data_IF_835446327786
#
_entry.id   IF_835446327786
#
_cell.length_a   1.000
_cell.length_b   1.000
_cell.length_c   1.000
_cell.angle_alpha   90.00
_cell.angle_beta   90.00
_cell.angle_gamma   90.00
#
_symmetry.space_group_name_H-M   'P 1'
#
loop_
_entity.id
_entity.type
_entity.pdbx_description
1 polymer ?
#
# COMPACT_ATOMS: atom_id res chain seq x y z
N UNK A 1 -14.47 -0.07 -7.90
CA UNK A 1 -15.00 -0.71 -6.78
C UNK A 1 -15.04 0.27 -5.56
N UNK A 2 -16.11 -0.04 -4.16
CA UNK A 2 -16.23 0.99 -3.33
C UNK A 2 -15.19 1.07 -2.30
N UNK A 3 -15.33 2.23 -1.92
CA UNK A 3 -14.53 2.70 -0.86
C UNK A 3 -14.54 1.73 0.38
N UNK A 4 -15.65 0.90 1.00
CA UNK A 4 -15.46 -0.21 1.37
C UNK A 4 -14.60 -1.35 1.07
N UNK A 5 -15.10 -1.79 -0.23
CA UNK A 5 -14.19 -2.95 -1.10
C UNK A 5 -12.84 -2.59 -1.29
N UNK A 6 -12.11 -1.50 -1.09
CA UNK A 6 -11.04 -0.78 -1.28
C UNK A 6 -9.50 -0.70 -0.02
N UNK A 7 -10.54 -0.31 0.96
CA UNK A 7 -9.82 -0.40 2.55
C UNK A 7 -10.25 -2.27 2.64
N UNK A 8 -11.29 -2.70 2.68
CA UNK A 8 -10.86 -4.70 2.69
C UNK A 8 -10.13 -4.67 2.50
N UNK A 9 -9.88 -4.30 0.88
CA UNK A 9 -8.18 -5.11 -0.08
C UNK A 9 -7.35 -5.12 0.61
N UNK A 10 -6.99 -3.65 0.72
CA UNK A 10 -5.98 -3.18 1.41
C UNK A 10 -5.64 -3.77 2.61
N UNK A 11 -6.49 -4.20 3.65
CA UNK A 11 -6.70 -4.25 4.92
C UNK A 11 -6.04 -6.03 4.77
N UNK A 12 -6.36 -6.64 3.48
CA UNK A 12 -5.90 -8.01 3.35
C UNK A 12 -4.42 -8.10 2.76
N UNK A 13 -4.00 -7.27 1.74
CA UNK A 13 -2.84 -7.06 1.21
C UNK A 13 -1.81 -6.67 1.99
N UNK A 14 -1.82 -6.13 3.23
CA UNK A 14 -1.13 -5.50 4.09
C UNK A 14 -1.16 -6.31 5.33
N UNK A 15 -1.79 -7.49 5.39
CA UNK A 15 -1.94 -8.42 6.86
C UNK A 15 -1.10 -9.44 5.92
N UNK A 16 -0.82 -10.03 4.53
CA UNK A 16 -0.17 -11.13 3.78
C UNK A 16 1.49 -10.44 3.94
N UNK A 17 1.71 -9.26 3.91
CA UNK A 17 3.17 -8.43 3.78
C UNK A 17 3.80 -9.32 5.27
N UNK A 18 2.77 -9.69 6.50
CA UNK A 18 4.19 -10.19 6.86
C UNK A 18 3.13 -11.90 7.45
N UNK A 19 4.52 -12.50 7.72
CA UNK A 19 4.38 -13.79 7.94
C UNK A 19 3.57 -14.16 8.50
N UNK A 20 3.29 -13.40 9.76
CA UNK A 20 2.61 -13.72 10.89
C UNK A 20 0.62 -13.67 11.46
N UNK A 21 -0.03 -13.71 10.47
CA UNK A 21 -1.55 -14.14 10.55
C UNK A 21 -2.16 -14.64 9.37
N UNK A 22 -1.92 -16.16 10.31
CA UNK A 22 -2.43 -17.70 9.58
C UNK A 22 -3.90 -17.34 9.60
N UNK A 23 -4.20 -16.94 8.26
CA UNK A 23 -5.71 -17.17 7.54
C UNK A 23 -6.63 -16.03 8.36
N UNK A 24 -6.45 -15.28 9.33
CA UNK A 24 -7.71 -14.34 9.83
C UNK A 24 -8.34 -13.41 9.35
N UNK A 25 -9.19 -12.77 9.18
CA UNK A 25 -9.51 -11.81 8.37
C UNK A 25 -9.14 -10.52 9.01
N UNK A 26 -8.81 -9.65 8.10
CA UNK A 26 -8.43 -7.86 9.36
C UNK A 26 -9.72 -7.88 9.87
N UNK A 27 -9.09 -7.28 10.92
CA UNK A 27 -9.93 -6.48 12.07
C UNK A 27 -10.55 -5.53 11.55
N UNK A 28 -11.98 -5.52 12.13
CA UNK A 28 -12.62 -3.86 11.67
C UNK A 28 -11.69 -2.53 12.44
N UNK A 29 -11.32 -2.30 13.08
CA UNK A 29 -10.31 -1.92 13.90
C UNK A 29 -9.63 -1.41 12.21
N UNK A 30 -9.07 -2.44 11.96
CA UNK A 30 -7.80 -2.06 11.05
C UNK A 30 -8.44 -1.21 9.81
N UNK A 31 -9.28 -1.62 9.49
CA UNK A 31 -10.28 -1.28 8.25
C UNK A 31 -10.26 0.42 8.49
N UNK A 32 -10.54 0.74 9.89
CA UNK A 32 -11.11 2.23 10.02
C UNK A 32 -9.92 3.14 10.14
N UNK A 33 -8.98 2.40 11.01
CA UNK A 33 -7.50 3.21 11.04
C UNK A 33 -7.09 3.28 9.78
N UNK A 34 -7.26 2.37 8.64
CA UNK A 34 -6.39 2.46 7.49
C UNK A 34 -7.55 3.72 6.51
N UNK A 35 -8.75 3.42 6.38
CA UNK A 35 -9.79 4.95 6.34
C UNK A 35 -9.36 6.15 6.72
N UNK A 36 -9.15 6.41 7.92
CA UNK A 36 -8.30 7.58 8.83
C UNK A 36 -6.97 7.62 8.35
N UNK A 37 -6.06 6.93 7.98
CA UNK A 37 -4.59 7.39 6.83
C UNK A 37 -4.34 7.42 6.10
N UNK A 38 -5.24 6.96 4.88
CA UNK A 38 -5.02 6.78 3.86
C UNK A 38 -6.18 7.43 2.98
N UNK A 39 -5.86 8.47 2.28
CA UNK A 39 -7.28 8.42 1.01
C UNK A 39 -6.90 7.49 0.08
N UNK A 40 -8.14 7.64 -0.94
CA UNK A 40 -8.21 6.29 -1.90
C UNK A 40 -7.04 6.12 -2.75
N UNK A 41 -6.41 7.27 -3.06
CA UNK A 41 -5.90 7.19 -4.11
C UNK A 41 -4.71 6.06 -3.44
N UNK A 42 -4.34 6.78 -2.23
CA UNK A 42 -2.91 6.17 -1.70
C UNK A 42 -2.90 4.60 -1.31
N UNK A 43 -4.29 4.41 -1.24
CA UNK A 43 -5.29 3.26 -0.48
C UNK A 43 -4.70 1.59 -1.89
N UNK A 44 -5.33 3.26 -3.00
CA UNK A 44 -4.93 2.05 -4.37
C UNK A 44 -3.30 1.84 -4.88
N UNK A 45 -2.59 3.00 -4.27
CA UNK A 45 -0.78 2.80 -4.66
C UNK A 45 -0.39 1.77 -3.70
N UNK A 46 -0.84 1.73 -2.51
CA UNK A 46 -0.16 1.07 -2.02
C UNK A 46 -0.67 -0.69 -1.82
N UNK A 47 -1.69 -1.00 -2.42
CA UNK A 47 -2.12 -1.94 -3.16
C UNK A 47 -1.59 -2.38 -4.12
N UNK A 48 -0.78 -1.83 -4.58
CA UNK A 48 0.13 -1.95 -6.24
C UNK A 48 1.33 -2.32 -6.05
N UNK A 49 1.54 -1.91 -4.99
CA UNK A 49 2.86 -2.34 -4.02
C UNK A 49 3.33 -3.76 -4.06
N UNK A 50 3.66 -4.52 -4.71
CA UNK A 50 4.05 -5.87 -4.24
C UNK A 50 4.25 -6.01 -2.73
N UNK A 51 3.62 -7.28 -2.27
CA UNK A 51 3.63 -7.83 -0.91
C UNK A 51 4.86 -8.99 -0.83
N UNK A 52 6.29 -8.73 -1.62
CA UNK A 52 7.11 -9.76 -1.57
C UNK A 52 7.51 -10.16 0.01
N UNK A 53 7.94 -11.22 -0.30
CA UNK A 53 8.73 -11.95 0.68
C UNK A 53 9.73 -11.67 1.11
N UNK A 54 10.87 -10.92 0.45
CA UNK A 54 12.07 -10.69 0.49
C UNK A 54 12.12 -9.33 1.23
N UNK A 55 12.00 -9.32 2.57
CA UNK A 55 12.74 -8.13 2.97
C UNK A 55 13.61 -6.81 2.74
N UNK A 56 12.68 -5.64 2.13
CA UNK A 56 13.39 -4.44 2.13
C UNK A 56 13.44 -4.84 0.67
N UNK A 57 13.34 -5.49 -0.41
CA UNK A 57 13.85 -5.34 -1.52
C UNK A 57 13.25 -4.15 -2.36
N UNK A 58 14.29 -3.39 -3.18
CA UNK A 58 13.59 -1.84 -3.61
C UNK A 58 12.58 -2.49 -4.88
N UNK A 59 11.44 -1.70 -5.10
CA UNK A 59 11.06 -1.50 -6.31
C UNK A 59 10.84 -0.15 -6.73
N UNK A 60 10.80 -0.53 -8.22
CA UNK A 60 10.82 0.94 -9.08
C UNK A 60 9.70 1.50 -9.41
N UNK A 61 9.25 2.89 -9.28
CA UNK A 61 8.13 3.73 -9.39
C UNK A 61 7.59 3.12 -10.97
N UNK A 62 8.11 2.46 -12.10
CA UNK A 62 7.84 2.17 -13.28
C UNK A 62 6.92 1.03 -12.60
N UNK A 63 7.07 0.13 -12.20
CA UNK A 63 6.95 -1.65 -11.98
C UNK A 63 5.68 -1.32 -11.58
N UNK A 64 4.98 0.04 -9.76
CA UNK A 64 3.86 0.23 -9.63
C UNK A 64 3.05 1.26 -10.65
N UNK A 65 3.78 2.28 -11.16
CA UNK A 65 2.80 2.98 -12.24
C UNK A 65 1.85 2.06 -13.24
N UNK A 66 2.83 1.47 -13.84
CA UNK A 66 2.11 0.54 -15.26
C UNK A 66 0.66 -0.28 -14.18
N UNK A 67 0.73 -0.50 -12.98
CA UNK A 67 -0.93 -0.61 -12.99
C UNK A 67 -1.91 -0.20 -12.22
N UNK A 68 -1.43 1.51 -12.18
CA UNK A 68 -2.88 2.48 -11.42
C UNK A 68 -2.54 3.71 -11.70
N UNK A 69 -1.34 4.19 -11.75
CA UNK A 69 -1.27 5.82 -12.65
C UNK A 69 -0.03 6.48 -13.87
N UNK A 70 0.04 7.27 -14.27
CA UNK A 70 1.19 8.22 -14.75
C UNK A 70 2.14 8.44 -13.76
N UNK A 71 3.48 8.47 -14.25
CA UNK A 71 4.48 8.38 -12.95
C UNK A 71 4.97 9.48 -12.07
N UNK A 72 4.64 10.61 -12.72
CA UNK A 72 4.41 11.83 -12.27
C UNK A 72 3.43 11.99 -11.18
N UNK A 73 2.64 11.31 -11.03
CA UNK A 73 1.26 11.70 -10.14
C UNK A 73 1.23 10.58 -9.06
N UNK A 74 2.04 9.29 -9.21
CA UNK A 74 2.13 8.09 -8.33
C UNK A 74 4.10 8.46 -7.85
N UNK A 75 4.88 9.28 -7.87
CA UNK A 75 6.18 9.66 -7.23
C UNK A 75 5.31 10.50 -6.51
N UNK A 76 5.06 11.85 -6.72
CA UNK A 76 4.15 12.82 -6.05
C UNK A 76 3.15 12.35 -4.60
N UNK A 77 2.96 10.87 -4.65
CA UNK A 77 2.12 10.17 -3.61
C UNK A 77 2.88 9.25 -2.81
N UNK A 78 4.11 8.75 -3.40
CA UNK A 78 4.92 8.15 -2.34
C UNK A 78 5.72 8.82 -1.89
N UNK A 79 6.06 10.32 -2.37
CA UNK A 79 7.34 11.07 -1.38
C UNK A 79 5.95 11.32 -0.54
N UNK A 80 4.69 11.70 -0.20
CA UNK A 80 3.84 12.02 0.36
C UNK A 80 3.76 10.98 1.35
N UNK A 81 3.97 9.59 0.76
CA UNK A 81 3.57 8.35 1.73
C UNK A 81 5.03 8.17 2.68
N UNK A 82 6.07 8.60 1.80
CA UNK A 82 7.75 8.79 2.56
C UNK A 82 7.98 9.69 3.68
N UNK A 83 7.30 10.83 3.54
CA UNK A 83 7.41 12.26 4.19
C UNK A 83 6.74 11.99 5.68
N UNK A 84 5.69 11.18 5.32
CA UNK A 84 4.88 10.78 6.75
C UNK A 84 5.60 9.52 7.51
N UNK A 85 6.52 8.73 7.25
CA UNK A 85 6.99 7.38 7.59
C UNK A 85 6.20 6.32 7.33
N UNK A 86 5.17 6.42 6.44
CA UNK A 86 4.48 5.16 6.14
C UNK A 86 4.91 4.69 5.18
N UNK A 87 6.25 4.92 4.39
CA UNK A 87 7.08 4.00 3.48
C UNK A 87 8.37 4.47 3.63
N UNK A 88 9.33 3.17 3.39
CA UNK A 88 10.80 3.71 3.59
C UNK A 88 11.51 3.55 1.66
N UNK A 89 11.89 4.75 1.52
CA UNK A 89 12.56 5.05 0.43
C UNK A 89 14.50 4.95 0.23
N UNK A 90 15.02 4.94 -0.64
CA UNK A 90 16.03 4.63 -0.92
C UNK A 90 16.55 5.53 -1.93
N UNK A 91 17.74 6.05 -2.69
CA UNK A 91 18.51 5.96 -3.56
C UNK A 91 18.47 4.76 -4.58
N UNK A 92 17.98 4.79 -5.82
CA UNK A 92 18.59 3.66 -6.88
C UNK A 92 19.72 4.22 -7.33
#
# INVERSE_FOLDING_TARGET
MSREELYHKLAVHLSSMYLGWLGRPPKEELIEILKEKFNEEEAEVLLSIPATTVPLELIEPDEIASKVRPRERLEAILERLSSRGLLFSGET
#
